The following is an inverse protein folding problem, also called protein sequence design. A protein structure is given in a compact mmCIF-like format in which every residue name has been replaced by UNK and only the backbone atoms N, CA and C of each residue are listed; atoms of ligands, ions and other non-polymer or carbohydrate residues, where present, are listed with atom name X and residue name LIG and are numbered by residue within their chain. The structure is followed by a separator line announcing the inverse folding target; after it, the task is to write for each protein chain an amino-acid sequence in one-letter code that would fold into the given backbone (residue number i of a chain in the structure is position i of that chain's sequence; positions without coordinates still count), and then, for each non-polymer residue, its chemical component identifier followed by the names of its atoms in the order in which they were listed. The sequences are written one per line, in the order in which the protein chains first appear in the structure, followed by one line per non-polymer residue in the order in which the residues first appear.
data_IF_969651695665
#
_entry.id   IF_969651695665
#
_cell.length_a   1.000
_cell.length_b   1.000
_cell.length_c   1.000
_cell.angle_alpha   90.00
_cell.angle_beta   90.00
_cell.angle_gamma   90.00
#
_symmetry.space_group_name_H-M   'P 1'
#
loop_
_entity.id
_entity.type
_entity.pdbx_description
1 polymer ?
#
# COMPACT_ATOMS: atom_id res chain seq x y z
N UNK A 1 11.61 5.14 18.55
CA UNK A 1 11.14 4.77 17.26
C UNK A 1 10.50 5.73 15.91
N UNK A 2 10.63 6.24 15.10
CA UNK A 2 10.61 7.13 14.33
C UNK A 2 8.75 6.64 13.76
N UNK A 3 8.20 7.76 14.57
CA UNK A 3 6.63 7.95 13.87
C UNK A 3 6.67 8.21 12.43
N UNK A 4 6.18 7.31 11.54
CA UNK A 4 5.81 8.14 10.40
C UNK A 4 4.36 8.74 10.37
N UNK A 5 5.10 10.18 9.89
CA UNK A 5 3.53 10.99 10.28
C UNK A 5 3.12 10.86 8.69
N UNK A 6 2.09 9.96 8.66
CA UNK A 6 1.36 10.31 7.34
C UNK A 6 0.62 11.45 6.96
N UNK A 7 0.94 11.95 6.48
CA UNK A 7 0.04 13.07 6.00
C UNK A 7 -1.67 12.79 5.26
N UNK A 8 -2.54 12.85 6.18
CA UNK A 8 -3.87 12.13 5.44
C UNK A 8 -3.80 12.68 3.88
N UNK A 9 -3.75 11.30 3.16
CA UNK A 9 -4.06 11.45 1.55
C UNK A 9 -4.90 12.46 1.29
N UNK A 10 -6.28 12.51 2.26
CA UNK A 10 -7.14 13.45 1.94
C UNK A 10 -6.70 15.50 1.85
N UNK A 11 -6.15 15.13 2.59
CA UNK A 11 -5.44 16.90 2.91
C UNK A 11 -4.43 16.85 1.62
N UNK A 12 -3.68 16.03 1.45
CA UNK A 12 -2.87 15.98 0.08
C UNK A 12 -3.52 16.68 -1.46
N UNK A 13 -4.63 15.69 -1.14
CA UNK A 13 -5.34 16.33 -2.32
C UNK A 13 -6.37 17.41 -2.09
N UNK A 14 -6.34 17.56 -1.25
CA UNK A 14 -7.66 18.88 -0.99
C UNK A 14 -6.22 20.26 -1.19
N UNK A 15 -5.07 20.23 -0.71
CA UNK A 15 -4.00 20.93 -1.38
C UNK A 15 -3.92 21.53 -2.69
N UNK A 16 -3.83 20.08 -3.56
CA UNK A 16 -3.29 20.00 -4.83
C UNK A 16 -4.89 20.49 -6.04
N UNK A 17 -5.49 20.00 -5.85
CA UNK A 17 -6.95 20.26 -6.35
C UNK A 17 -8.37 20.87 -5.57
N UNK A 18 -8.08 21.52 -4.73
CA UNK A 18 -9.01 22.65 -4.40
C UNK A 18 -10.11 21.74 -3.21
N UNK A 19 -11.59 22.00 -3.15
CA UNK A 19 -12.21 21.93 -2.31
C UNK A 19 -12.93 20.59 -2.89
N UNK A 20 -13.24 19.59 -2.65
CA UNK A 20 -14.42 18.88 -2.26
C UNK A 20 -15.77 19.55 -2.86
N UNK A 21 -16.43 18.20 -3.59
CA UNK A 21 -18.03 18.49 -4.08
C UNK A 21 -18.28 18.84 -5.66
N UNK A 22 -17.33 18.49 -6.53
CA UNK A 22 -17.87 18.01 -7.52
C UNK A 22 -17.81 16.72 -7.94
N UNK A 23 -18.19 16.20 -8.90
CA UNK A 23 -18.16 14.85 -9.31
C UNK A 23 -17.03 14.61 -10.18
N UNK A 24 -16.28 15.59 -10.89
CA UNK A 24 -15.14 15.11 -11.59
C UNK A 24 -14.09 15.19 -10.90
N UNK A 25 -13.68 15.89 -9.80
CA UNK A 25 -13.06 16.41 -8.21
C UNK A 25 -12.79 15.14 -7.75
N UNK A 26 -14.23 14.40 -7.54
CA UNK A 26 -14.03 13.40 -6.35
C UNK A 26 -13.80 12.12 -7.07
N UNK A 27 -14.10 11.97 -8.58
CA UNK A 27 -13.57 10.83 -9.25
C UNK A 27 -12.06 10.74 -9.73
N UNK A 28 -11.23 11.79 -9.64
CA UNK A 28 -9.97 12.05 -9.80
C UNK A 28 -9.60 11.86 -8.35
N UNK A 29 -10.22 12.28 -7.32
CA UNK A 29 -9.34 11.88 -5.73
C UNK A 29 -9.52 10.92 -5.52
N UNK A 30 -10.44 9.76 -5.76
CA UNK A 30 -10.40 8.19 -5.49
C UNK A 30 -9.37 7.78 -6.35
N UNK A 31 -9.19 8.02 -7.55
CA UNK A 31 -8.21 7.68 -8.39
C UNK A 31 -6.89 8.11 -8.16
N UNK A 32 -6.34 8.99 -7.63
CA UNK A 32 -5.48 9.72 -7.13
C UNK A 32 -4.63 8.81 -5.93
N UNK A 33 -6.10 8.85 -4.76
CA UNK A 33 -5.66 7.86 -3.69
C UNK A 33 -5.46 6.52 -4.18
N UNK A 34 -6.13 5.83 -4.76
CA UNK A 34 -5.76 4.16 -5.07
C UNK A 34 -4.28 4.48 -6.01
N UNK A 35 -3.86 5.39 -6.32
CA UNK A 35 -2.70 4.97 -7.40
C UNK A 35 -1.69 5.48 -6.29
N UNK A 36 -2.00 6.63 -5.17
CA UNK A 36 -0.80 6.45 -3.97
C UNK A 36 -0.48 5.64 -3.57
N UNK A 37 -1.49 5.08 -3.12
CA UNK A 37 -1.64 3.77 -2.07
C UNK A 37 -1.12 2.46 -2.59
N UNK A 38 -1.24 2.72 -3.61
CA UNK A 38 -0.52 1.27 -4.42
C UNK A 38 1.31 1.66 -4.57
N UNK A 39 1.53 3.07 -4.61
CA UNK A 39 3.03 3.41 -4.66
C UNK A 39 3.65 2.96 -3.62
N UNK A 40 2.73 3.35 -2.08
CA UNK A 40 3.23 3.40 -0.98
C UNK A 40 3.36 2.11 -0.27
N UNK A 41 2.36 1.04 -0.62
CA UNK A 41 2.25 0.11 -0.66
C UNK A 41 3.31 -0.99 -1.16
N UNK A 42 3.85 -0.80 -2.66
CA UNK A 42 5.03 -1.08 -2.91
C UNK A 42 6.23 -0.63 -2.27
N UNK A 43 6.75 0.13 -2.58
CA UNK A 43 7.63 0.65 -1.51
C UNK A 43 7.90 0.39 -0.34
N UNK A 44 7.05 -0.01 0.50
CA UNK A 44 6.59 -0.85 2.09
C UNK A 44 7.54 -2.50 1.58
N UNK A 45 6.35 -2.83 0.25
CA UNK A 45 7.00 -4.00 -0.17
C UNK A 45 8.39 -4.73 -0.06
N UNK A 46 8.92 -3.54 -1.19
CA UNK A 46 10.12 -3.57 -1.63
C UNK A 46 11.14 -3.33 -0.20
N UNK A 47 10.76 -2.52 0.55
CA UNK A 47 11.28 -1.71 1.76
C UNK A 47 11.65 -3.14 2.69
N UNK A 48 11.00 -3.87 2.90
CA UNK A 48 10.46 -4.80 3.39
C UNK A 48 11.99 -6.39 2.92
N UNK A 49 11.57 -6.32 1.81
CA UNK A 49 12.19 -7.69 0.92
C UNK A 49 13.70 -7.12 1.33
N UNK A 50 14.16 -6.05 0.65
CA UNK A 50 15.39 -5.75 1.00
C UNK A 50 15.89 -6.00 2.27
N UNK A 51 14.80 -5.69 3.92
CA UNK A 51 15.60 -5.69 4.78
C UNK A 51 15.75 -7.58 5.19
N UNK A 52 15.02 -7.99 4.36
CA UNK A 52 15.34 -9.32 4.48
C UNK A 52 16.39 -10.34 3.38
N UNK A 53 17.11 -9.26 3.01
CA UNK A 53 18.03 -9.77 1.78
C UNK A 53 17.38 -10.65 0.81
N UNK A 54 16.58 -10.48 0.42
CA UNK A 54 16.00 -11.12 -0.37
C UNK A 54 15.46 -10.66 -2.09
N UNK A 55 15.67 -11.58 -2.75
CA UNK A 55 15.44 -10.85 -4.20
C UNK A 55 13.73 -11.08 -4.81
N UNK A 56 13.40 -10.17 -5.47
CA UNK A 56 11.98 -10.31 -5.98
C UNK A 56 11.89 -11.62 -6.63
N UNK A 57 12.67 -12.32 -6.98
CA UNK A 57 12.51 -14.05 -7.72
C UNK A 57 12.21 -14.71 -6.58
N UNK A 58 12.89 -14.67 -5.18
CA UNK A 58 12.61 -15.40 -4.17
C UNK A 58 11.68 -15.11 -3.54
N UNK A 59 11.32 -13.69 -3.09
CA UNK A 59 9.65 -13.06 -2.73
C UNK A 59 8.50 -13.91 -3.74
N UNK A 60 8.50 -14.09 -4.78
CA UNK A 60 7.58 -14.70 -5.69
C UNK A 60 7.49 -16.04 -5.98
N UNK A 61 8.60 -16.63 -5.10
CA UNK A 61 8.62 -18.23 -5.14
C UNK A 61 7.85 -18.23 -3.81
N UNK A 62 8.31 -17.57 -2.28
CA UNK A 62 7.41 -18.03 -1.72
C UNK A 62 5.91 -17.49 -1.60
N UNK A 63 5.45 -16.95 -2.29
CA UNK A 63 3.90 -16.64 -2.18
C UNK A 63 3.29 -17.26 -3.91
N UNK A 64 3.83 -18.13 -4.49
CA UNK A 64 3.61 -18.73 -5.96
C UNK A 64 3.20 -17.70 -6.90
N UNK A 65 4.14 -16.76 -6.98
CA UNK A 65 3.98 -15.52 -8.06
C UNK A 65 5.06 -15.38 -8.69
N UNK A 66 4.99 -14.74 -9.82
CA UNK A 66 6.19 -14.95 -10.63
C UNK A 66 6.86 -13.56 -10.66
N UNK A 67 8.31 -13.54 -10.38
CA UNK A 67 9.49 -12.00 -10.75
C UNK A 67 8.26 -10.71 -11.14
N UNK A 68 8.48 -10.76 -12.09
CA UNK A 68 7.67 -9.40 -12.86
C UNK A 68 5.90 -9.37 -12.01
N UNK A 69 5.43 -10.21 -11.13
CA UNK A 69 4.60 -9.83 -10.48
C UNK A 69 4.80 -8.85 -9.32
N UNK A 70 5.72 -9.37 -8.56
CA UNK A 70 6.72 -8.45 -7.65
C UNK A 70 7.09 -7.48 -7.92
N UNK A 71 7.85 -7.38 -9.25
CA UNK A 71 7.86 -5.63 -10.03
C UNK A 71 7.40 -4.96 -9.91
N UNK A 72 5.91 -5.40 -10.71
CA UNK A 72 4.78 -4.54 -10.56
C UNK A 72 4.18 -4.02 -9.11
N UNK A 73 4.02 -5.10 -8.29
CA UNK A 73 3.47 -4.96 -7.40
C UNK A 73 4.48 -3.46 -6.15
N UNK A 74 6.24 -3.92 -6.41
CA UNK A 74 6.64 -2.73 -5.82
C UNK A 74 7.22 -1.81 -6.72
N UNK A 75 6.39 -1.05 -7.89
CA UNK A 75 6.07 -0.11 -8.70
C UNK A 75 4.87 0.26 -8.15
N UNK A 76 4.19 -0.02 -7.70
CA UNK A 76 2.75 0.40 -7.86
C UNK A 76 1.97 0.40 -8.97
N UNK A 77 2.35 -0.73 -10.09
CA UNK A 77 0.96 -0.68 -11.00
C UNK A 77 0.32 -1.60 -10.83
N UNK A 78 -0.32 -2.11 -9.71
CA UNK A 78 -1.09 -3.21 -9.71
C UNK A 78 -1.46 -2.49 -8.40
N UNK A 79 -3.05 -2.76 -8.11
CA UNK A 79 -3.88 -2.53 -6.80
C UNK A 79 -4.19 -3.59 -6.20
N UNK A 80 -3.47 -3.84 -5.22
CA UNK A 80 -3.33 -4.78 -4.22
C UNK A 80 -4.94 -5.32 -3.57
N UNK A 81 -5.62 -6.40 -4.03
CA UNK A 81 -6.77 -7.02 -2.78
C UNK A 81 -6.04 -7.29 -1.26
N UNK A 82 -6.47 -7.12 -0.35
CA UNK A 82 -6.57 -7.44 1.09
C UNK A 82 -5.84 -8.98 1.55
N UNK A 83 -6.60 -10.13 0.23
CA UNK A 83 -5.50 -11.55 0.29
C UNK A 83 -4.38 -11.34 -0.32
N UNK A 84 -4.00 -10.59 -0.94
CA UNK A 84 -2.76 -10.38 -1.68
C UNK A 84 -1.88 -9.64 -0.85
N UNK A 85 -2.01 -8.41 0.20
CA UNK A 85 -1.24 -7.69 0.75
C UNK A 85 -0.83 -8.70 2.02
N UNK A 86 -2.05 -9.70 2.23
CA UNK A 86 -1.77 -10.28 3.53
C UNK A 86 -0.62 -11.51 3.40
N UNK A 87 -0.88 -12.19 2.15
CA UNK A 87 -0.14 -13.19 1.77
C UNK A 87 1.44 -12.76 1.00
N UNK A 88 1.34 -10.97 1.02
CA UNK A 88 3.23 -10.82 0.48
C UNK A 88 3.23 -10.55 2.08
N UNK A 89 3.28 -9.58 2.63
CA UNK A 89 3.43 -9.05 3.74
C UNK A 89 3.61 -10.30 4.93
N UNK A 90 2.94 -11.11 4.89
CA UNK A 90 3.23 -12.59 5.88
C UNK A 90 4.81 -13.21 5.27
N UNK A 91 4.28 -13.22 3.60
CA UNK A 91 5.82 -14.06 3.72
C UNK A 91 6.92 -13.28 4.06
N UNK A 92 6.63 -11.73 3.87
CA UNK A 92 8.23 -10.96 4.73
C UNK A 92 8.03 -10.85 5.95
N UNK A 93 7.53 -11.68 7.35
CA UNK A 93 7.66 -12.31 8.25
C UNK A 93 6.90 -11.04 9.44
N UNK A 94 5.96 -10.23 8.37
CA UNK A 94 5.09 -9.11 9.04
C UNK A 94 3.92 -10.06 9.98
N UNK A 95 3.74 -10.10 10.88
CA UNK A 95 2.33 -11.04 11.50
C UNK A 95 1.37 -10.72 12.04
N UNK A 96 1.39 -9.32 11.56
CA UNK A 96 -0.21 -8.71 11.98
C UNK A 96 0.03 -7.30 11.24
N UNK A 97 -1.52 -6.74 10.66
CA UNK A 97 -1.62 -5.40 10.11
C UNK A 97 -2.52 -4.92 10.76
N UNK A 98 -2.85 -4.00 11.06
CA UNK A 98 -4.18 -3.34 11.69
C UNK A 98 -4.17 -1.90 10.78
N UNK A 99 -5.69 -1.61 10.45
CA UNK A 99 -6.17 -0.24 10.05
C UNK A 99 -6.78 0.44 10.68
N UNK A 100 -5.95 1.79 11.15
CA UNK A 100 -6.56 2.38 11.79
C UNK A 100 -7.64 3.71 11.39
N UNK A 101 -9.15 3.53 11.29
CA UNK A 101 -10.16 4.28 11.20
C UNK A 101 -10.14 6.00 11.77
N UNK A 102 -8.98 6.14 12.63
CA UNK A 102 -9.61 7.14 13.55
C UNK A 102 -10.55 6.96 14.31
N UNK A 103 -11.15 8.34 14.39
CA UNK A 103 -12.27 8.21 15.41
C UNK A 103 -13.41 6.57 15.30
N UNK A 104 -13.01 5.88 14.45
CA UNK A 104 -14.32 4.65 13.94
C UNK A 104 -13.50 3.42 15.30
N UNK A 105 -11.64 3.62 15.13
CA UNK A 105 -11.26 2.91 15.68
C UNK A 105 -9.92 1.83 14.77
N UNK A 106 -9.27 0.91 15.57
CA UNK A 106 -8.30 0.02 14.98
C UNK A 106 -9.43 -1.42 14.85
N UNK A 107 -8.79 -1.83 12.94
CA UNK A 107 -9.67 -3.35 12.80
C UNK A 107 -8.10 -3.97 12.15
N UNK A 108 -8.37 -5.15 12.72
CA UNK A 108 -6.64 -5.91 12.69
C UNK A 108 -7.31 -6.49 11.08
N UNK A 109 -6.06 -6.63 10.36
CA UNK A 109 -6.76 -6.88 8.72
C UNK A 109 -5.69 -8.59 8.67
N UNK A 110 -5.25 -9.09 9.37
CA UNK A 110 -4.58 -10.47 9.77
C UNK A 110 -3.81 -10.21 10.92
#
# INVERSE_FOLDING_TARGET
MAQMHLTPLSKLVDDVWGEKGTEERDAMEKQLKEEVNAYYLGEAIRKARQAQKLTQEELGERIGVQRAQISRLEKGHTIMTLPTLSRVFCALGIASATLDLGAAGKVALW
#
